data_IF_021072199135
#
_entry.id   IF_021072199135
#
_cell.length_a   1.000
_cell.length_b   1.000
_cell.length_c   1.000
_cell.angle_alpha   90.00
_cell.angle_beta   90.00
_cell.angle_gamma   90.00
#
_symmetry.space_group_name_H-M   'P 1'
#
loop_
_entity.id
_entity.type
_entity.pdbx_description
1 polymer ?
#
# COMPACT_ATOMS: atom_id res chain seq x y z
N UNK A 1 -43.52 71.99 -29.60
CA UNK A 1 -44.87 70.62 -29.37
C UNK A 1 -43.52 69.98 -29.65
N UNK A 2 -42.73 69.51 -30.74
CA UNK A 2 -42.06 68.24 -31.12
C UNK A 2 -40.88 68.14 -29.72
N UNK A 3 -39.73 69.78 -29.11
CA UNK A 3 -38.90 69.80 -28.38
C UNK A 3 -39.49 68.91 -26.82
N UNK A 4 -40.28 69.73 -26.49
CA UNK A 4 -41.14 68.74 -25.57
C UNK A 4 -41.60 67.45 -25.12
N UNK A 5 -41.61 67.14 -26.32
CA UNK A 5 -42.12 65.40 -26.44
C UNK A 5 -40.60 64.82 -26.67
N UNK A 6 -39.62 65.55 -27.32
CA UNK A 6 -38.83 64.97 -27.57
C UNK A 6 -37.51 64.78 -25.96
N UNK A 7 -37.77 65.40 -25.09
CA UNK A 7 -37.48 65.43 -23.55
C UNK A 7 -37.99 64.69 -22.56
N UNK A 8 -39.47 64.54 -22.89
CA UNK A 8 -39.92 63.65 -22.36
C UNK A 8 -39.58 62.29 -22.26
N UNK A 9 -39.48 61.85 -24.00
CA UNK A 9 -38.93 60.53 -24.47
C UNK A 9 -37.50 60.27 -23.77
N UNK A 10 -36.89 61.39 -23.54
CA UNK A 10 -35.46 61.21 -22.83
C UNK A 10 -35.28 61.19 -21.22
N UNK A 11 -36.23 61.62 -20.92
CA UNK A 11 -36.38 61.29 -19.24
C UNK A 11 -36.95 60.09 -18.66
N UNK A 12 -37.61 59.22 -19.69
CA UNK A 12 -38.21 57.80 -19.41
C UNK A 12 -37.04 57.46 -19.92
N UNK A 13 -36.15 57.40 -21.03
CA UNK A 13 -35.23 55.71 -21.08
C UNK A 13 -33.89 56.72 -19.88
N UNK A 14 -33.77 57.72 -19.67
CA UNK A 14 -33.01 57.71 -18.20
C UNK A 14 -33.45 57.20 -17.31
N UNK A 15 -34.71 57.65 -16.49
CA UNK A 15 -35.18 56.80 -15.89
C UNK A 15 -35.10 54.66 -15.61
N UNK A 16 -35.27 54.71 -16.94
CA UNK A 16 -35.58 53.35 -17.11
C UNK A 16 -33.45 52.88 -16.69
N UNK A 17 -32.91 53.59 -17.53
CA UNK A 17 -31.80 53.23 -17.28
C UNK A 17 -30.81 53.47 -16.32
N UNK A 18 -31.48 54.59 -15.13
CA UNK A 18 -31.03 54.55 -14.15
C UNK A 18 -31.33 53.42 -13.10
N UNK A 19 -32.29 52.99 -13.19
CA UNK A 19 -33.24 51.36 -12.60
C UNK A 19 -32.57 50.65 -12.59
N UNK A 20 -32.10 50.25 -14.12
CA UNK A 20 -30.91 49.49 -14.53
C UNK A 20 -29.94 49.31 -13.65
N UNK A 21 -29.10 50.42 -14.50
CA UNK A 21 -28.00 50.72 -13.75
C UNK A 21 -27.46 50.85 -11.83
N UNK A 22 -28.38 51.04 -11.50
CA UNK A 22 -28.25 50.95 -9.80
C UNK A 22 -28.74 49.39 -9.30
N UNK A 23 -29.47 48.43 -10.19
CA UNK A 23 -29.45 47.11 -10.07
C UNK A 23 -28.07 46.38 -10.05
N UNK A 24 -27.67 46.67 -11.73
CA UNK A 24 -25.88 46.10 -11.75
C UNK A 24 -25.14 46.70 -10.91
N UNK A 25 -25.05 47.68 -10.22
CA UNK A 25 -23.95 48.48 -9.44
C UNK A 25 -24.13 47.25 -8.08
N UNK A 26 -24.97 47.19 -7.70
CA UNK A 26 -25.48 46.16 -6.52
C UNK A 26 -24.44 44.59 -6.75
N UNK A 27 -24.89 44.49 -8.06
CA UNK A 27 -23.83 43.22 -8.06
C UNK A 27 -22.73 43.02 -8.45
N UNK A 28 -21.92 44.42 -8.99
CA UNK A 28 -20.66 44.85 -9.04
C UNK A 28 -19.75 44.61 -8.03
N UNK A 29 -20.21 45.26 -6.88
CA UNK A 29 -19.84 45.55 -5.15
C UNK A 29 -19.60 43.89 -4.39
N UNK A 30 -20.26 42.64 -5.09
CA UNK A 30 -20.41 41.11 -4.80
C UNK A 30 -18.78 40.64 -5.46
N UNK A 31 -18.25 41.14 -6.71
CA UNK A 31 -17.10 40.63 -7.13
C UNK A 31 -15.37 41.02 -6.34
N UNK A 32 -15.83 42.04 -6.12
CA UNK A 32 -14.40 42.34 -5.03
C UNK A 32 -14.26 41.00 -3.80
N UNK A 33 -15.45 41.04 -3.17
CA UNK A 33 -15.71 39.74 -2.23
C UNK A 33 -14.96 38.74 -2.96
N UNK A 34 -15.50 38.50 -3.98
CA UNK A 34 -15.06 37.12 -4.58
C UNK A 34 -13.92 36.65 -4.85
N UNK A 35 -13.39 37.86 -5.38
CA UNK A 35 -12.04 38.28 -5.79
C UNK A 35 -10.68 37.92 -4.95
N UNK A 36 -11.12 38.58 -3.73
CA UNK A 36 -10.33 38.47 -2.21
C UNK A 36 -10.77 37.51 -1.52
N UNK A 37 -11.93 36.44 -1.95
CA UNK A 37 -11.93 35.41 -1.47
C UNK A 37 -11.18 34.77 -2.58
N UNK A 38 -10.83 34.57 -3.68
CA UNK A 38 -10.00 34.02 -4.14
C UNK A 38 -8.20 33.97 -4.21
N UNK A 39 -8.14 35.15 -3.55
CA UNK A 39 -6.96 35.63 -3.27
C UNK A 39 -6.42 35.06 -2.18
N UNK A 40 -7.11 35.01 -1.35
CA UNK A 40 -6.90 34.81 0.25
C UNK A 40 -7.36 33.09 0.04
N UNK A 41 -7.77 32.25 -0.81
CA UNK A 41 -7.42 30.72 -1.06
C UNK A 41 -6.48 30.68 -1.71
N UNK A 42 -5.75 31.30 -2.01
CA UNK A 42 -4.85 31.61 -3.07
C UNK A 42 -3.51 31.43 -1.86
N UNK A 43 -3.30 32.22 -1.45
CA UNK A 43 -2.40 32.34 -0.72
C UNK A 43 -2.41 31.43 0.57
N UNK A 44 -3.76 30.92 1.01
CA UNK A 44 -3.53 29.77 2.17
C UNK A 44 -2.97 28.39 1.35
N UNK A 45 -3.29 28.18 0.11
CA UNK A 45 -2.86 27.21 -0.60
C UNK A 45 -1.00 27.06 -1.14
N UNK A 46 -0.72 28.26 -1.12
CA UNK A 46 0.76 28.63 -1.27
C UNK A 46 1.65 28.36 -0.08
N UNK A 47 0.90 28.61 1.30
CA UNK A 47 1.15 28.49 2.80
C UNK A 47 1.44 27.28 2.73
N UNK A 48 0.18 26.15 2.62
CA UNK A 48 0.18 24.93 3.02
C UNK A 48 1.43 24.51 2.22
N UNK A 49 1.38 24.47 0.98
CA UNK A 49 2.40 23.94 0.11
C UNK A 49 4.10 24.29 0.73
N UNK A 50 4.17 25.46 0.81
CA UNK A 50 5.89 25.99 1.82
C UNK A 50 5.27 25.05 3.10
N UNK A 51 4.64 25.18 3.70
CA UNK A 51 4.79 24.31 4.98
C UNK A 51 5.28 22.47 4.97
N UNK A 52 3.99 21.97 3.69
CA UNK A 52 4.33 20.61 3.42
C UNK A 52 5.85 20.55 2.92
N UNK A 53 6.83 21.32 2.04
CA UNK A 53 7.96 21.43 1.82
C UNK A 53 8.72 21.57 3.00
N UNK A 54 8.51 22.07 4.03
CA UNK A 54 9.35 22.60 5.08
C UNK A 54 9.60 20.93 5.71
N UNK A 55 8.32 20.62 5.79
CA UNK A 55 7.68 19.51 6.61
C UNK A 55 8.68 18.12 6.08
N UNK A 56 8.28 18.38 4.60
CA UNK A 56 8.94 17.00 4.04
C UNK A 56 10.50 16.96 4.49
N UNK A 57 11.31 18.35 4.18
CA UNK A 57 12.70 18.63 4.45
C UNK A 57 13.16 18.10 6.01
N UNK A 58 12.42 18.60 7.07
CA UNK A 58 12.52 18.00 8.18
C UNK A 58 12.76 16.55 8.48
N UNK A 59 11.67 16.06 7.96
CA UNK A 59 11.75 14.34 8.06
C UNK A 59 12.77 14.04 7.04
N UNK A 60 13.00 14.54 5.84
CA UNK A 60 14.04 13.91 5.46
C UNK A 60 15.64 14.33 6.22
N UNK A 61 16.03 15.21 6.44
CA UNK A 61 17.19 15.18 7.53
C UNK A 61 17.14 14.59 8.69
N UNK A 62 15.88 14.44 9.12
CA UNK A 62 15.88 13.11 10.20
C UNK A 62 16.12 11.78 10.39
N UNK A 63 15.32 11.65 8.98
CA UNK A 63 15.42 9.89 8.14
C UNK A 63 17.08 10.00 7.90
N UNK A 64 17.86 10.90 7.41
CA UNK A 64 19.29 11.20 6.73
C UNK A 64 20.05 10.90 8.15
N UNK A 65 19.73 11.17 9.52
CA UNK A 65 20.89 11.14 10.85
C UNK A 65 20.21 9.72 11.18
N UNK A 66 19.31 8.78 11.02
CA UNK A 66 18.84 8.18 11.11
C UNK A 66 19.77 6.39 10.49
N UNK A 67 19.29 7.27 9.31
CA UNK A 67 20.33 5.86 8.14
C UNK A 67 21.16 5.86 8.17
N UNK A 68 21.93 7.00 8.75
CA UNK A 68 23.59 7.23 8.73
C UNK A 68 24.04 6.23 10.24
N UNK A 69 23.43 6.56 11.22
CA UNK A 69 23.64 5.35 12.59
C UNK A 69 23.42 3.81 12.06
N UNK A 70 22.65 3.65 10.94
CA UNK A 70 22.27 2.65 10.68
C UNK A 70 23.70 1.88 9.55
N UNK A 71 24.06 2.77 8.96
CA UNK A 71 25.35 2.73 8.11
C UNK A 71 26.20 2.61 8.93
N UNK A 72 26.39 3.13 9.89
CA UNK A 72 27.61 2.65 11.49
C UNK A 72 27.55 1.18 11.91
N UNK A 73 26.33 1.08 12.42
CA UNK A 73 26.06 -0.27 13.08
C UNK A 73 26.09 -1.25 12.30
N UNK A 74 25.74 -1.70 11.01
CA UNK A 74 26.33 -2.22 9.52
C UNK A 74 28.09 -2.89 9.54
N UNK A 75 28.69 -1.33 9.70
CA UNK A 75 29.57 -1.62 9.43
C UNK A 75 30.47 -2.37 10.90
N UNK A 76 29.90 -1.35 12.13
CA UNK A 76 30.38 -2.67 13.21
C UNK A 76 30.07 -4.06 13.06
N UNK A 77 28.92 -4.48 12.70
CA UNK A 77 28.41 -5.88 12.28
C UNK A 77 29.69 -6.54 11.62
N UNK A 78 29.74 -5.56 10.55
CA UNK A 78 30.91 -6.77 9.95
C UNK A 78 31.74 -7.13 9.94
N UNK A 79 32.85 -5.92 10.54
CA UNK A 79 33.88 -6.06 11.32
C UNK A 79 33.88 -6.62 12.90
N UNK A 80 32.87 -6.83 13.33
CA UNK A 80 32.49 -8.16 14.55
C UNK A 80 32.17 -9.23 13.82
N UNK A 81 32.09 -9.72 12.81
CA UNK A 81 31.49 -10.61 12.03
C UNK A 81 32.70 -11.21 11.69
N UNK A 82 33.50 -10.87 10.57
CA UNK A 82 35.16 -10.55 10.65
C UNK A 82 36.03 -11.17 11.86
N UNK A 83 36.15 -10.17 12.50
CA UNK A 83 36.98 -10.57 14.00
C UNK A 83 36.14 -11.71 14.28
N UNK A 84 34.83 -12.05 14.50
CA UNK A 84 34.87 -13.53 15.60
C UNK A 84 35.13 -14.77 14.23
N UNK A 85 34.57 -14.37 13.24
CA UNK A 85 35.11 -15.07 11.98
C UNK A 85 36.88 -15.88 11.99
N UNK A 86 37.41 -14.77 12.21
CA UNK A 86 38.98 -15.18 12.39
C UNK A 86 39.35 -15.67 13.70
N UNK A 87 38.45 -15.09 14.57
CA UNK A 87 39.00 -16.07 15.88
C UNK A 87 38.30 -17.49 16.28
N UNK A 88 37.25 -17.53 15.64
CA UNK A 88 36.37 -19.00 15.50
C UNK A 88 37.26 -20.47 14.50
N UNK A 89 37.40 -19.64 13.84
CA UNK A 89 38.02 -20.05 12.26
C UNK A 89 39.59 -20.09 12.88
N UNK A 90 40.14 -19.84 14.03
CA UNK A 90 41.66 -20.04 14.64
C UNK A 90 41.85 -21.27 15.13
N UNK A 91 43.15 -22.05 14.66
CA UNK A 91 43.52 -23.04 14.60
C UNK A 91 43.71 -23.76 16.11
N UNK A 92 43.82 -22.65 17.18
CA UNK A 92 43.74 -22.90 18.39
C UNK A 92 42.38 -23.10 18.98
N UNK A 93 41.17 -22.45 18.73
CA UNK A 93 39.88 -22.61 18.82
C UNK A 93 39.55 -24.36 18.50
N UNK A 94 39.68 -24.74 17.20
CA UNK A 94 39.75 -25.70 16.46
C UNK A 94 40.17 -27.15 17.23
N UNK A 95 41.08 -26.92 17.84
CA UNK A 95 42.12 -27.76 18.59
C UNK A 95 41.65 -27.56 19.68
N UNK A 96 41.05 -26.37 20.41
CA UNK A 96 40.70 -26.42 21.92
C UNK A 96 39.12 -27.42 21.74
N UNK A 97 38.53 -27.34 20.85
CA UNK A 97 36.98 -27.81 20.52
C UNK A 97 37.11 -29.53 20.37
N UNK A 98 37.94 -29.86 19.26
CA UNK A 98 38.58 -31.01 19.32
C UNK A 98 38.99 -32.06 20.31
N UNK A 99 39.50 -31.27 21.22
CA UNK A 99 40.04 -31.64 22.49
C UNK A 99 39.21 -31.53 23.98
N UNK A 100 38.03 -30.71 23.58
CA UNK A 100 37.19 -30.98 24.26
C UNK A 100 35.86 -31.49 24.03
N UNK A 101 35.78 -31.59 23.11
CA UNK A 101 34.86 -32.77 22.49
C UNK A 101 35.42 -34.37 21.75
N UNK A 102 36.24 -34.66 23.25
CA UNK A 102 37.06 -35.59 23.22
C UNK A 102 36.13 -37.01 22.81
N UNK A 103 36.14 -38.13 22.27
CA UNK A 103 35.53 -39.21 22.17
C UNK A 103 33.85 -39.07 22.05
N UNK A 104 33.05 -38.34 22.53
CA UNK A 104 32.10 -38.22 22.66
C UNK A 104 30.91 -37.45 21.62
N UNK A 105 32.16 -36.96 20.29
CA UNK A 105 31.21 -36.70 18.95
C UNK A 105 30.87 -37.94 18.30
N UNK A 106 29.73 -38.35 19.13
CA UNK A 106 29.76 -40.17 18.95
C UNK A 106 29.04 -40.16 17.17
N UNK A 107 29.69 -40.54 16.20
CA UNK A 107 29.63 -40.00 14.92
C UNK A 107 30.71 -41.86 14.65
N UNK A 108 30.89 -42.45 15.53
CA UNK A 108 31.77 -43.90 15.59
C UNK A 108 31.22 -44.68 16.73
N UNK A 109 30.42 -46.30 15.83
CA UNK A 109 30.41 -46.82 17.26
C UNK A 109 32.00 -47.67 17.97
N UNK A 110 31.35 -48.42 18.92
CA UNK A 110 32.60 -48.98 19.61
C UNK A 110 34.07 -49.91 18.67
N UNK A 111 33.22 -50.11 17.05
CA UNK A 111 34.07 -51.02 16.32
C UNK A 111 34.60 -50.19 15.26
N UNK A 112 34.60 -48.72 15.00
CA UNK A 112 35.20 -47.54 14.32
C UNK A 112 34.12 -47.14 13.06
N UNK A 113 32.39 -48.32 12.97
CA UNK A 113 32.14 -47.69 11.80
C UNK A 113 31.53 -45.93 11.99
N UNK A 114 31.19 -45.62 11.01
CA UNK A 114 30.02 -44.33 10.95
C UNK A 114 28.60 -44.77 11.76
N UNK A 115 28.41 -43.93 12.36
CA UNK A 115 26.87 -44.25 13.47
C UNK A 115 25.69 -43.59 12.62
N UNK A 116 26.21 -42.36 11.23
CA UNK A 116 25.05 -41.58 10.84
C UNK A 116 26.02 -42.17 9.82
N UNK A 117 25.16 -42.48 8.66
CA UNK A 117 24.86 -42.39 7.16
C UNK A 117 25.29 -40.38 6.64
N UNK A 118 26.13 -40.64 5.67
CA UNK A 118 26.29 -39.31 5.40
C UNK A 118 25.41 -38.73 4.24
N UNK A 119 24.60 -39.93 3.52
CA UNK A 119 23.67 -39.81 2.65
C UNK A 119 22.53 -39.51 3.48
N UNK A 120 21.86 -39.63 4.65
CA UNK A 120 20.86 -39.16 5.12
C UNK A 120 20.93 -37.71 5.69
N UNK A 121 21.92 -37.32 5.73
CA UNK A 121 22.18 -35.55 5.72
C UNK A 121 21.80 -34.53 4.98
N UNK A 122 20.44 -33.79 5.46
CA UNK A 122 20.10 -33.34 4.09
C UNK A 122 20.40 -31.68 4.89
N UNK A 123 20.43 -30.79 4.29
CA UNK A 123 21.10 -29.16 4.60
C UNK A 123 19.68 -28.82 5.08
N UNK A 124 19.78 -28.08 6.21
CA UNK A 124 18.29 -27.08 6.45
C UNK A 124 17.40 -26.83 5.78
N UNK A 125 16.45 -27.34 5.22
CA UNK A 125 15.65 -26.90 4.58
C UNK A 125 14.63 -25.78 4.70
N UNK A 126 14.31 -24.59 3.68
CA UNK A 126 13.86 -23.35 4.62
C UNK A 126 12.28 -23.51 4.68
N UNK A 127 11.77 -24.24 4.44
CA UNK A 127 10.57 -24.88 3.78
C UNK A 127 10.05 -26.03 4.39
N UNK A 128 8.96 -26.56 5.44
CA UNK A 128 8.24 -28.12 6.21
C UNK A 128 7.99 -28.51 4.68
N UNK A 129 8.24 -30.04 4.66
CA UNK A 129 7.73 -31.27 3.74
C UNK A 129 6.21 -30.95 3.40
N UNK A 130 5.93 -30.96 2.70
CA UNK A 130 4.49 -31.06 1.93
C UNK A 130 3.78 -32.69 2.48
N UNK A 131 3.13 -32.67 3.94
CA UNK A 131 2.66 -34.05 4.61
C UNK A 131 1.20 -33.93 4.34
N UNK A 132 0.78 -35.26 4.21
CA UNK A 132 -0.74 -35.13 4.45
C UNK A 132 -1.37 -34.89 5.65
N UNK A 133 -2.27 -33.79 6.10
CA UNK A 133 -2.97 -33.22 7.33
C UNK A 133 -2.08 -32.38 7.99
N UNK A 134 -1.01 -31.63 6.66
CA UNK A 134 -0.02 -30.21 7.60
C UNK A 134 -0.79 -28.90 7.87
N UNK A 135 -0.75 -28.58 8.35
CA UNK A 135 -0.58 -26.65 8.36
C UNK A 135 -1.52 -26.17 7.48
N UNK A 136 -0.23 -26.44 5.99
CA UNK A 136 -0.03 -25.65 4.85
C UNK A 136 -1.11 -26.76 3.87
N UNK A 137 -1.35 -27.93 4.19
CA UNK A 137 -1.99 -28.63 3.14
C UNK A 137 -3.44 -27.76 3.16
N UNK A 138 -4.38 -27.69 1.57
CA UNK A 138 -5.31 -27.06 1.25
C UNK A 138 -6.63 -27.29 2.03
N UNK A 139 -6.46 -28.85 2.78
CA UNK A 139 -7.58 -29.71 2.86
C UNK A 139 -7.50 -29.25 4.64
N UNK A 140 -6.82 -28.64 5.30
CA UNK A 140 -6.28 -27.73 6.61
C UNK A 140 -7.34 -27.13 7.21
N UNK A 141 -8.09 -28.16 8.30
CA UNK A 141 -9.14 -27.03 8.97
C UNK A 141 -10.62 -27.20 8.19
N UNK A 142 -10.69 -27.61 6.85
CA UNK A 142 -12.35 -28.56 6.65
C UNK A 142 -12.29 -29.39 6.93
N UNK A 143 -13.41 -29.44 7.17
CA UNK A 143 -14.16 -31.44 7.65
C UNK A 143 -14.20 -32.22 6.20
N UNK A 144 -14.70 -33.22 6.43
CA UNK A 144 -14.99 -34.08 5.34
C UNK A 144 -15.75 -33.86 4.74
N UNK A 145 -17.22 -33.17 4.93
CA UNK A 145 -18.58 -32.57 4.28
C UNK A 145 -17.81 -31.72 3.19
N UNK A 146 -16.86 -30.39 3.85
CA UNK A 146 -16.74 -29.37 3.18
C UNK A 146 -15.41 -29.22 2.06
N UNK A 147 -14.89 -30.28 2.35
CA UNK A 147 -13.88 -31.06 0.96
C UNK A 147 -14.64 -31.52 0.28
N UNK A 148 -15.68 -32.55 0.34
CA UNK A 148 -16.28 -33.15 -0.93
C UNK A 148 -17.22 -32.03 -1.37
N UNK A 149 -17.81 -31.19 -0.71
CA UNK A 149 -18.36 -30.20 -1.05
C UNK A 149 -17.79 -29.62 -1.80
N UNK A 150 -16.42 -28.40 -1.89
CA UNK A 150 -15.42 -27.86 -2.24
C UNK A 150 -15.21 -28.72 -4.01
N UNK A 151 -14.47 -30.25 -3.89
CA UNK A 151 -14.32 -30.71 -4.96
C UNK A 151 -15.90 -30.96 -6.14
N UNK A 152 -17.16 -31.07 -5.07
CA UNK A 152 -17.95 -31.08 -6.45
C UNK A 152 -18.26 -30.12 -6.70
N UNK A 153 -17.97 -29.07 -6.17
CA UNK A 153 -18.06 -27.07 -6.83
C UNK A 153 -17.13 -27.30 -7.71
N UNK A 154 -16.11 -27.88 -7.47
CA UNK A 154 -15.20 -27.77 -8.92
C UNK A 154 -14.95 -28.85 -9.59
N UNK A 155 -15.79 -29.39 -9.83
CA UNK A 155 -16.52 -30.67 -10.96
C UNK A 155 -17.59 -30.34 -11.77
N UNK A 156 -18.34 -28.80 -10.84
CA UNK A 156 -19.62 -28.63 -11.64
C UNK A 156 -19.29 -27.36 -12.68
N UNK A 157 -18.56 -26.72 -12.11
CA UNK A 157 -17.91 -24.91 -12.35
C UNK A 157 -16.84 -26.08 -14.00
N UNK A 158 -16.15 -26.62 -13.77
CA UNK A 158 -15.41 -27.46 -15.33
C UNK A 158 -16.61 -28.00 -15.96
N UNK A 159 -17.78 -28.56 -15.67
CA UNK A 159 -18.95 -29.38 -16.45
C UNK A 159 -19.50 -28.18 -17.51
N UNK A 160 -19.88 -27.21 -16.18
CA UNK A 160 -20.57 -26.08 -17.39
C UNK A 160 -19.98 -25.33 -17.82
N UNK A 161 -18.15 -24.77 -17.62
CA UNK A 161 -17.53 -24.15 -18.67
C UNK A 161 -17.71 -25.11 -20.02
N UNK A 162 -17.87 -26.12 -19.95
CA UNK A 162 -17.49 -27.48 -21.35
C UNK A 162 -19.22 -27.21 -21.83
N UNK A 163 -20.13 -26.83 -21.02
CA UNK A 163 -21.57 -26.90 -21.64
C UNK A 163 -22.04 -25.49 -22.46
N UNK A 164 -21.12 -24.34 -22.88
CA UNK A 164 -21.34 -23.21 -23.21
C UNK A 164 -20.26 -22.90 -24.06
N UNK A 165 -20.26 -23.60 -25.44
CA UNK A 165 -19.49 -23.34 -26.80
C UNK A 165 -20.89 -22.94 -27.62
N UNK A 166 -20.76 -21.26 -27.63
CA UNK A 166 -21.47 -20.89 -28.56
C UNK A 166 -21.09 -20.73 -29.80
N UNK A 167 -21.33 -21.16 -30.50
CA UNK A 167 -21.29 -20.71 -32.15
C UNK A 167 -22.04 -19.58 -32.41
N UNK A 168 -20.91 -18.54 -32.85
CA UNK A 168 -21.61 -17.48 -33.41
C UNK A 168 -21.54 -15.78 -33.20
N UNK A 169 -20.70 -15.31 -34.37
CA UNK A 169 -20.82 -14.14 -35.10
C UNK A 169 -19.89 -13.21 -33.99
N UNK A 170 -18.80 -12.57 -34.69
CA UNK A 170 -18.05 -11.20 -34.77
C UNK A 170 -18.96 -10.14 -34.82
N UNK A 171 -18.69 -9.00 -34.37
CA UNK A 171 -18.74 -7.76 -34.81
C UNK A 171 -19.49 -6.91 -33.89
N UNK A 172 -19.51 -6.53 -32.68
CA UNK A 172 -19.97 -5.08 -31.91
C UNK A 172 -19.45 -4.24 -31.09
N UNK A 173 -18.49 -2.87 -31.11
CA UNK A 173 -18.46 -2.41 -30.72
C UNK A 173 -19.65 -2.03 -29.53
N UNK A 174 -18.62 -2.03 -28.14
CA UNK A 174 -19.34 -1.85 -27.06
C UNK A 174 -18.37 -1.92 -25.84
N UNK A 175 -17.66 -0.53 -25.55
CA UNK A 175 -16.94 -0.40 -24.27
C UNK A 175 -18.19 -0.52 -23.22
N UNK A 176 -18.33 -1.06 -21.96
CA UNK A 176 -19.28 -1.23 -20.72
C UNK A 176 -18.90 0.44 -19.87
N UNK A 177 -19.96 1.46 -19.98
CA UNK A 177 -19.35 2.06 -18.80
C UNK A 177 -19.99 1.51 -17.67
N UNK A 178 -19.23 1.53 -16.64
CA UNK A 178 -19.05 1.12 -15.14
C UNK A 178 -19.06 2.51 -14.26
N UNK A 179 -20.46 2.88 -14.17
CA UNK A 179 -20.29 4.04 -12.98
C UNK A 179 -22.23 3.53 -12.45
N UNK A 180 -22.16 3.16 -11.32
CA UNK A 180 -22.97 3.40 -10.75
C UNK A 180 -22.66 2.88 -9.13
N UNK A 181 -22.40 3.02 -7.90
CA UNK A 181 -22.98 2.94 -6.43
C UNK A 181 -22.01 1.80 -5.87
N UNK A 182 -21.29 2.83 -4.98
CA UNK A 182 -20.93 2.08 -3.63
C UNK A 182 -20.65 3.62 -2.83
N UNK A 183 -22.46 3.45 -2.03
CA UNK A 183 -22.82 4.53 -0.88
C UNK A 183 -22.79 3.35 0.28
N UNK A 184 -22.05 3.29 0.85
CA UNK A 184 -22.09 2.44 2.50
C UNK A 184 -20.95 2.75 3.53
N UNK A 185 -21.19 4.03 4.54
CA UNK A 185 -20.60 4.36 5.36
C UNK A 185 -19.71 3.28 5.86
N UNK A 186 -18.35 3.93 5.52
CA UNK A 186 -16.96 3.90 6.88
C UNK A 186 -16.84 4.88 8.01
N UNK A 187 -17.37 4.19 8.91
CA UNK A 187 -17.20 4.48 10.31
C UNK A 187 -15.77 5.20 10.59
N UNK A 188 -15.81 6.30 10.88
CA UNK A 188 -14.44 6.90 11.79
C UNK A 188 -14.51 6.07 13.37
N UNK A 189 -13.18 5.78 13.25
CA UNK A 189 -12.62 4.75 14.58
C UNK A 189 -12.11 5.41 15.93
N UNK A 190 -12.17 6.51 15.67
CA UNK A 190 -12.23 7.66 16.93
C UNK A 190 -13.01 8.16 17.69
N UNK A 191 -13.96 7.18 18.26
CA UNK A 191 -14.73 7.54 19.63
C UNK A 191 -15.03 6.14 20.54
N UNK A 192 -13.97 5.85 21.37
CA UNK A 192 -13.49 5.30 22.45
C UNK A 192 -12.71 5.07 23.36
N UNK A 193 -12.53 6.00 23.87
CA UNK A 193 -11.52 5.91 25.14
C UNK A 193 -11.79 7.32 26.17
N UNK A 194 -12.95 7.20 26.95
CA UNK A 194 -13.33 7.80 28.21
C UNK A 194 -12.43 7.15 29.13
#
# INVERSE_FOLDING_TARGET
>A
MTTLSVILIAAVFFLIGAAVGHLFSKKVDSGDKSVRNLEQKLAASEKELKRYQQEVTEHFITASHLTSNIGQSYRQIHEHLASKAMRLASSDVARQILKSGGSDFGLLDSNGNPLIDLSDVEVPRDYAPSVPGGILSENYGLTEAEQNKAENLTENITQSRAGNRVEGNAENDASPDFLDNIDGDEKDPTQSVA
#
